data_IF_339268892758
#
_entry.id   IF_339268892758
#
_cell.length_a   1.000
_cell.length_b   1.000
_cell.length_c   1.000
_cell.angle_alpha   90.00
_cell.angle_beta   90.00
_cell.angle_gamma   90.00
#
_symmetry.space_group_name_H-M   'P 1'
#
loop_
_entity.id
_entity.type
_entity.pdbx_description
1 polymer ?
#
# COMPACT_ATOMS: atom_id res chain seq x y z
N UNK A 1 3.00 -26.35 47.74
CA UNK A 1 1.75 -24.80 47.29
C UNK A 1 2.41 -24.06 46.64
N UNK A 2 2.64 -24.45 45.22
CA UNK A 2 3.24 -23.62 44.27
C UNK A 2 2.39 -22.84 43.81
N UNK A 3 2.79 -21.29 43.61
CA UNK A 3 1.71 -19.97 43.61
C UNK A 3 2.60 -20.46 41.57
N UNK A 4 0.99 -20.69 40.83
CA UNK A 4 0.90 -20.27 39.60
C UNK A 4 0.69 -18.61 39.71
N UNK A 5 1.61 -17.70 38.97
CA UNK A 5 0.99 -16.65 38.64
C UNK A 5 0.47 -16.84 37.60
N UNK A 6 -1.37 -16.03 37.52
CA UNK A 6 -2.36 -15.65 36.96
C UNK A 6 -1.68 -14.74 35.27
N UNK A 7 -0.51 -14.43 35.29
CA UNK A 7 -0.41 -13.56 33.99
C UNK A 7 0.13 -14.36 33.19
N UNK A 8 0.68 -15.49 33.12
CA UNK A 8 1.57 -16.50 31.84
C UNK A 8 0.56 -17.05 30.75
N UNK A 9 -1.09 -16.14 30.54
CA UNK A 9 -2.01 -16.92 28.81
C UNK A 9 -1.98 -15.21 28.25
N UNK A 10 -1.36 -15.80 26.94
CA UNK A 10 -1.29 -15.02 25.95
C UNK A 10 -0.17 -14.57 25.84
N UNK A 11 0.95 -14.97 25.68
CA UNK A 11 1.85 -14.87 24.31
C UNK A 11 1.62 -15.41 23.12
N UNK A 12 1.25 -15.13 21.70
CA UNK A 12 0.98 -15.75 20.80
C UNK A 12 2.60 -15.61 20.31
N UNK A 13 2.74 -17.14 20.53
CA UNK A 13 4.44 -18.01 20.04
C UNK A 13 4.19 -17.57 18.64
N UNK A 14 4.54 -16.01 18.10
CA UNK A 14 5.10 -16.09 16.41
C UNK A 14 6.44 -16.84 16.22
N UNK A 15 6.57 -17.70 14.98
CA UNK A 15 7.61 -18.18 14.75
C UNK A 15 8.87 -17.23 14.51
N UNK A 16 10.21 -17.45 13.98
CA UNK A 16 10.92 -16.42 14.39
C UNK A 16 10.84 -15.69 12.87
N UNK A 17 10.21 -14.41 13.04
CA UNK A 17 9.75 -13.89 11.75
C UNK A 17 11.01 -12.43 12.44
N UNK A 18 12.06 -12.41 10.94
CA UNK A 18 13.03 -10.92 10.99
C UNK A 18 11.93 -9.82 10.60
N UNK A 19 11.88 -8.96 11.55
CA UNK A 19 11.07 -8.10 11.59
C UNK A 19 11.71 -6.49 10.65
N UNK A 20 11.06 -6.20 10.37
CA UNK A 20 11.01 -4.45 9.51
C UNK A 20 11.12 -3.83 11.14
N UNK A 21 12.33 -3.15 11.39
CA UNK A 21 12.83 -2.02 12.31
C UNK A 21 12.20 -0.67 11.70
N UNK A 22 11.04 -0.14 11.48
CA UNK A 22 10.56 1.09 11.00
C UNK A 22 10.36 2.15 12.45
N UNK A 23 10.90 3.12 12.14
CA UNK A 23 10.14 4.47 12.73
C UNK A 23 8.90 4.62 13.38
N UNK A 24 8.24 5.19 14.40
CA UNK A 24 6.90 5.37 14.69
C UNK A 24 6.81 6.98 14.51
N UNK A 25 5.74 7.45 13.93
CA UNK A 25 5.78 9.03 13.43
C UNK A 25 4.75 9.07 14.38
N UNK A 26 4.44 10.13 14.82
CA UNK A 26 3.23 10.67 15.31
C UNK A 26 2.76 11.98 14.71
N UNK A 27 1.01 11.42 14.58
CA UNK A 27 0.60 12.50 13.36
C UNK A 27 0.38 13.74 14.21
N UNK A 28 -0.03 13.61 15.26
CA UNK A 28 -0.48 14.79 15.60
C UNK A 28 0.84 15.95 15.77
N UNK A 29 2.01 15.10 16.38
CA UNK A 29 3.24 16.25 16.13
C UNK A 29 3.34 16.41 14.64
N UNK A 30 3.35 15.44 13.72
CA UNK A 30 3.64 16.41 12.49
C UNK A 30 2.51 17.58 12.01
N UNK A 31 1.27 17.18 12.27
CA UNK A 31 0.45 18.42 12.34
C UNK A 31 0.37 19.83 12.90
N UNK A 32 1.44 19.79 14.05
CA UNK A 32 1.74 20.56 14.92
C UNK A 32 3.00 21.07 13.84
N UNK A 33 4.05 20.55 13.52
CA UNK A 33 4.86 21.06 12.42
C UNK A 33 6.39 20.58 13.74
N UNK A 34 6.04 19.97 14.66
CA UNK A 34 6.65 19.12 15.33
C UNK A 34 8.17 18.82 15.16
N UNK A 35 9.48 20.00 14.96
CA UNK A 35 10.74 19.83 13.73
C UNK A 35 11.60 18.39 14.02
N UNK A 36 11.18 17.76 15.44
CA UNK A 36 12.29 16.42 15.85
C UNK A 36 10.85 15.88 15.35
N UNK A 37 9.99 15.23 15.17
CA UNK A 37 9.04 14.45 14.73
C UNK A 37 9.08 14.34 13.07
N UNK A 38 9.13 15.76 12.20
CA UNK A 38 9.27 16.11 11.23
C UNK A 38 10.97 15.54 10.52
N UNK A 39 12.24 16.01 11.41
CA UNK A 39 13.37 15.18 10.79
C UNK A 39 13.39 13.90 10.95
N UNK A 40 12.51 12.69 11.83
CA UNK A 40 12.27 11.68 12.02
C UNK A 40 11.72 11.10 11.04
N UNK A 41 10.57 11.71 10.24
CA UNK A 41 9.93 11.25 9.04
C UNK A 41 10.70 11.37 8.03
N UNK A 42 11.48 12.41 8.06
CA UNK A 42 12.70 12.81 6.74
C UNK A 42 13.63 11.46 7.20
N UNK A 43 14.50 11.41 7.82
CA UNK A 43 15.14 9.99 8.28
C UNK A 43 14.94 8.79 7.99
N UNK A 44 13.55 8.42 8.33
CA UNK A 44 12.31 7.34 7.85
C UNK A 44 12.22 7.08 6.18
N UNK A 45 11.93 8.16 5.74
CA UNK A 45 11.86 8.35 4.13
C UNK A 45 13.15 8.41 3.58
N UNK A 46 14.10 8.34 3.77
CA UNK A 46 15.81 8.74 3.25
C UNK A 46 16.14 6.87 3.11
N UNK A 47 15.98 6.59 4.64
CA UNK A 47 16.41 4.86 5.06
C UNK A 47 15.84 4.37 4.18
N UNK A 48 14.57 3.80 4.77
CA UNK A 48 13.60 2.48 4.62
C UNK A 48 12.58 3.21 3.46
N UNK A 49 11.97 4.42 3.48
CA UNK A 49 10.99 4.48 2.98
C UNK A 49 9.79 3.91 3.22
N UNK A 50 9.75 3.44 4.27
CA UNK A 50 8.73 2.56 4.70
C UNK A 50 8.52 3.37 6.50
N UNK A 51 7.59 3.44 7.15
CA UNK A 51 7.56 3.79 8.13
C UNK A 51 6.00 3.78 9.06
N UNK A 52 5.40 3.71 10.14
CA UNK A 52 4.90 3.86 10.86
C UNK A 52 4.13 5.26 11.39
N UNK A 53 2.45 5.34 10.88
CA UNK A 53 2.20 6.77 11.31
C UNK A 53 1.37 6.40 12.52
N UNK A 54 1.51 7.14 13.84
CA UNK A 54 0.64 6.66 15.03
C UNK A 54 -0.52 7.71 14.83
N UNK A 55 -1.65 6.96 15.31
CA UNK A 55 -3.11 7.71 14.56
C UNK A 55 -3.51 7.94 15.86
N UNK A 56 -2.83 7.81 17.32
CA UNK A 56 -3.52 7.80 18.90
C UNK A 56 -4.14 8.96 18.62
N UNK A 57 -2.91 9.76 19.36
CA UNK A 57 -3.05 11.30 19.87
C UNK A 57 -3.79 12.05 19.66
N UNK A 58 -4.09 12.03 17.55
CA UNK A 58 -4.70 13.09 17.34
C UNK A 58 -6.34 12.84 16.95
N UNK A 59 -7.34 13.98 16.70
CA UNK A 59 -8.67 13.48 16.71
C UNK A 59 -8.92 13.22 15.15
N UNK A 60 -8.33 14.38 14.38
CA UNK A 60 -8.21 13.24 12.91
C UNK A 60 -7.40 11.82 12.65
N UNK A 61 -6.43 11.60 13.22
CA UNK A 61 -5.90 10.01 13.46
C UNK A 61 -7.52 9.49 14.18
N UNK A 62 -7.83 9.28 14.99
CA UNK A 62 -9.07 8.61 15.71
C UNK A 62 -10.04 8.56 14.51
N UNK A 63 -10.31 9.52 13.70
CA UNK A 63 -11.73 9.29 12.83
C UNK A 63 -11.01 9.11 12.02
N UNK A 64 -10.16 8.45 11.37
CA UNK A 64 -9.10 7.36 10.35
C UNK A 64 -9.36 6.38 10.79
N UNK A 65 -9.19 5.68 11.85
CA UNK A 65 -8.77 4.30 12.68
C UNK A 65 -10.92 4.05 12.93
N UNK A 66 -11.64 4.80 13.66
CA UNK A 66 -13.20 4.56 12.98
C UNK A 66 -13.56 4.37 12.23
N UNK A 67 -13.46 5.57 10.94
CA UNK A 67 -14.35 5.38 10.04
C UNK A 67 -13.70 3.95 9.04
N UNK A 68 -12.45 3.75 9.43
CA UNK A 68 -11.78 2.22 8.56
C UNK A 68 -12.30 1.29 9.29
N UNK A 69 -12.85 1.36 9.99
CA UNK A 69 -13.36 -0.06 11.10
C UNK A 69 -14.38 -0.19 10.09
N UNK A 70 -15.12 0.76 9.76
CA UNK A 70 -17.15 0.53 9.29
C UNK A 70 -16.77 0.12 7.90
N UNK A 71 -15.63 1.13 7.43
CA UNK A 71 -15.76 0.94 5.70
C UNK A 71 -15.00 -0.75 5.16
N UNK A 72 -14.19 -1.56 6.50
CA UNK A 72 -14.00 -2.79 6.57
C UNK A 72 -15.36 -4.18 6.40
N UNK A 73 -15.60 -3.41 7.33
CA UNK A 73 -16.79 -4.41 7.82
C UNK A 73 -18.25 -4.64 6.22
N UNK A 74 -18.10 -2.54 6.12
CA UNK A 74 -18.96 -2.85 5.06
C UNK A 74 -18.15 -3.42 3.59
N UNK A 75 -17.80 -3.43 3.41
CA UNK A 75 -16.65 -4.29 2.22
C UNK A 75 -16.41 -5.34 2.11
N UNK A 76 -16.15 -5.88 3.43
CA UNK A 76 -16.18 -7.32 3.51
C UNK A 76 -17.39 -8.04 3.76
N UNK A 77 -19.03 -7.31 4.00
CA UNK A 77 -20.15 -7.88 3.21
C UNK A 77 -20.42 -8.07 2.15
N UNK A 78 -19.74 -6.77 1.24
CA UNK A 78 -20.13 -7.03 -0.11
C UNK A 78 -19.13 -7.98 -0.80
N UNK A 79 -17.86 -8.80 -0.13
CA UNK A 79 -16.84 -9.55 -0.40
C UNK A 79 -17.58 -10.80 -0.32
N UNK A 80 -18.37 -11.07 0.86
CA UNK A 80 -18.83 -12.46 1.13
C UNK A 80 -20.00 -12.80 -0.06
N UNK A 81 -20.65 -11.87 -0.84
CA UNK A 81 -21.55 -11.81 -2.04
C UNK A 81 -20.58 -13.37 -3.05
N UNK A 82 -21.57 -13.86 -3.99
CA UNK A 82 -21.22 -15.38 -5.16
C UNK A 82 -20.50 -14.36 -5.80
N UNK A 83 -19.36 -14.66 -6.56
CA UNK A 83 -18.67 -14.54 -7.29
C UNK A 83 -19.40 -14.40 -8.83
N UNK A 84 -20.45 -14.79 -9.01
CA UNK A 84 -21.40 -13.91 -9.90
C UNK A 84 -22.07 -12.91 -9.94
N UNK A 85 -22.38 -12.18 -8.73
CA UNK A 85 -22.79 -11.09 -8.34
C UNK A 85 -21.40 -10.15 -8.63
N UNK A 86 -20.04 -10.35 -7.86
CA UNK A 86 -19.21 -9.47 -7.51
C UNK A 86 -18.58 -9.44 -9.22
N UNK A 87 -19.01 -10.02 -10.30
CA UNK A 87 -18.19 -10.30 -11.63
C UNK A 87 -19.29 -9.19 -12.41
N UNK A 88 -20.13 -9.13 -11.72
CA UNK A 88 -20.95 -7.81 -12.62
C UNK A 88 -20.53 -6.03 -12.43
N UNK A 89 -19.21 -6.02 -11.59
CA UNK A 89 -18.74 -4.77 -11.09
C UNK A 89 -17.17 -5.13 -12.09
N UNK A 90 -16.73 -6.01 -12.47
CA UNK A 90 -15.67 -5.85 -13.33
C UNK A 90 -15.32 -5.37 -14.28
N UNK A 91 -14.42 -4.51 -14.82
CA UNK A 91 -14.60 -3.47 -15.61
C UNK A 91 -13.29 -3.74 -16.66
N UNK A 92 -12.36 -4.75 -16.06
CA UNK A 92 -11.03 -4.95 -16.50
C UNK A 92 -9.89 -4.73 -15.95
N UNK A 93 -8.66 -4.75 -16.12
CA UNK A 93 -7.94 -4.67 -15.35
C UNK A 93 -7.71 -2.78 -15.04
N UNK A 94 -7.27 -2.82 -13.69
CA UNK A 94 -6.78 -1.44 -13.64
C UNK A 94 -7.64 -0.23 -13.28
N UNK A 95 -9.24 -0.84 -13.74
CA UNK A 95 -10.25 -0.14 -13.40
C UNK A 95 -10.78 0.08 -12.15
N UNK A 96 -11.78 0.85 -12.18
CA UNK A 96 -12.86 0.73 -11.18
C UNK A 96 -13.45 0.40 -10.80
N UNK A 97 -13.87 -0.40 -9.53
CA UNK A 97 -14.66 -1.48 -9.53
C UNK A 97 -14.04 -2.82 -9.06
N UNK A 98 -14.54 -3.66 -9.56
CA UNK A 98 -14.00 -5.12 -8.63
C UNK A 98 -12.93 -5.63 -9.75
N UNK A 99 -11.87 -6.54 -9.00
CA UNK A 99 -10.91 -7.57 -9.76
C UNK A 99 -10.86 -9.07 -9.53
N UNK A 100 -10.95 -9.70 -9.63
CA UNK A 100 -11.04 -11.47 -9.11
C UNK A 100 -9.92 -11.35 -8.95
N UNK A 101 -9.56 -12.48 -7.95
CA UNK A 101 -8.51 -13.16 -8.14
C UNK A 101 -8.12 -13.64 -9.75
N UNK A 102 -6.76 -14.30 -9.53
CA UNK A 102 -6.03 -15.17 -10.48
C UNK A 102 -5.35 -14.24 -11.72
N UNK A 103 -5.76 -12.93 -11.70
CA UNK A 103 -5.42 -12.09 -12.85
C UNK A 103 -4.39 -11.59 -13.22
N UNK A 104 -3.26 -11.72 -11.88
CA UNK A 104 -1.91 -11.23 -12.21
C UNK A 104 -1.10 -12.08 -12.35
N UNK A 105 0.44 -11.98 -12.40
CA UNK A 105 1.23 -13.87 -11.66
C UNK A 105 0.99 -13.31 -10.10
N UNK A 106 1.68 -14.61 -10.21
CA UNK A 106 1.99 -14.88 -8.11
C UNK A 106 3.22 -14.43 -8.23
N UNK A 107 3.32 -14.82 -6.42
CA UNK A 107 5.13 -14.99 -6.18
C UNK A 107 6.27 -15.78 -6.66
N UNK A 108 5.35 -16.73 -7.12
CA UNK A 108 6.27 -17.70 -7.96
C UNK A 108 5.62 -18.49 -9.36
N UNK A 109 6.90 -18.82 -10.11
CA UNK A 109 7.02 -19.17 -11.46
C UNK A 109 5.88 -19.93 -11.68
N UNK A 110 5.11 -19.36 -12.58
CA UNK A 110 4.23 -20.32 -13.53
C UNK A 110 2.66 -20.08 -12.26
N UNK A 111 2.62 -19.27 -10.96
CA UNK A 111 1.40 -19.20 -10.46
C UNK A 111 0.81 -17.87 -10.63
N UNK A 112 -0.47 -17.81 -10.30
CA UNK A 112 -1.66 -16.73 -10.21
C UNK A 112 -1.45 -16.21 -9.05
N UNK A 113 -2.12 -14.63 -8.33
CA UNK A 113 -2.31 -14.21 -7.33
C UNK A 113 -3.59 -14.46 -6.87
N UNK A 114 -3.49 -14.77 -6.05
CA UNK A 114 -4.43 -15.15 -4.62
C UNK A 114 -5.56 -14.21 -4.18
N UNK A 115 -5.82 -12.89 -4.69
CA UNK A 115 -6.33 -11.63 -4.13
C UNK A 115 -7.23 -11.74 -5.20
N UNK A 116 -8.12 -10.78 -4.63
CA UNK A 116 -9.46 -10.09 -5.00
C UNK A 116 -9.66 -8.18 -4.65
N UNK A 117 -9.45 -7.12 -5.47
CA UNK A 117 -9.48 -6.14 -4.88
C UNK A 117 -11.12 -5.33 -5.10
N UNK A 118 -11.19 -4.07 -4.68
CA UNK A 118 -12.30 -3.18 -4.72
C UNK A 118 -11.41 -1.93 -4.72
N UNK A 119 -11.31 -1.55 -6.29
CA UNK A 119 -10.90 -0.39 -6.52
C UNK A 119 -11.55 0.79 -6.55
N UNK A 120 -11.44 2.33 -6.02
CA UNK A 120 -12.72 3.17 -5.76
C UNK A 120 -11.67 4.48 -5.75
N UNK A 121 -11.69 5.49 -7.28
CA UNK A 121 -11.08 6.31 -8.11
C UNK A 121 -11.68 7.49 -6.50
N UNK A 122 -10.54 8.26 -6.27
CA UNK A 122 -11.13 9.75 -5.50
C UNK A 122 -11.94 10.25 -6.21
N UNK A 123 -11.60 10.81 -7.63
CA UNK A 123 -12.22 11.94 -8.14
C UNK A 123 -13.39 11.39 -8.12
N UNK A 124 -13.79 10.42 -8.64
CA UNK A 124 -15.32 9.75 -9.23
C UNK A 124 -15.96 9.73 -7.71
N UNK A 125 -15.23 9.38 -6.41
CA UNK A 125 -16.19 9.84 -5.74
C UNK A 125 -16.64 11.05 -5.29
N UNK A 126 -16.27 12.09 -5.58
CA UNK A 126 -15.83 13.57 -5.48
C UNK A 126 -17.28 14.28 -6.45
N UNK A 127 -16.96 13.75 -7.99
CA UNK A 127 -17.45 14.26 -9.11
C UNK A 127 -18.47 12.76 -10.04
N UNK A 128 -18.30 11.79 -9.54
CA UNK A 128 -18.94 10.86 -10.44
C UNK A 128 -19.61 10.10 -9.16
N UNK A 129 -20.46 10.28 -8.04
CA UNK A 129 -20.94 9.24 -7.51
C UNK A 129 -21.64 8.24 -7.97
N UNK A 130 -22.47 8.10 -8.87
CA UNK A 130 -23.15 7.91 -10.16
C UNK A 130 -22.37 6.31 -10.80
N UNK A 131 -20.77 6.48 -10.99
CA UNK A 131 -20.21 4.88 -11.00
C UNK A 131 -19.58 4.12 -10.00
N UNK A 132 -19.83 4.54 -8.67
CA UNK A 132 -19.56 3.96 -7.74
C UNK A 132 -20.55 2.29 -7.08
N UNK A 133 -19.75 1.50 -6.83
CA UNK A 133 -20.70 0.52 -6.32
C UNK A 133 -21.66 0.86 -5.44
N UNK A 134 -23.21 -0.11 -5.26
CA UNK A 134 -23.79 0.78 -4.60
C UNK A 134 -23.61 0.70 -3.11
N UNK A 135 -23.33 -0.27 -2.77
CA UNK A 135 -22.54 -0.41 -1.10
C UNK A 135 -21.96 0.89 -0.32
N UNK A 136 -21.16 1.41 -1.77
CA UNK A 136 -20.28 2.74 -1.59
C UNK A 136 -20.92 4.01 -1.22
N UNK A 137 -21.79 3.83 -2.63
CA UNK A 137 -22.76 5.37 -2.74
C UNK A 137 -23.81 5.41 -1.22
N UNK A 138 -24.20 4.06 -0.87
CA UNK A 138 -25.36 4.21 0.08
C UNK A 138 -24.56 4.71 1.09
N UNK A 139 -22.90 4.55 1.47
CA UNK A 139 -22.46 5.26 2.26
C UNK A 139 -21.46 6.19 2.19
N UNK A 140 -21.90 7.22 0.98
CA UNK A 140 -21.29 8.22 0.22
C UNK A 140 -20.23 9.12 1.36
N UNK A 141 -21.21 9.57 2.33
CA UNK A 141 -20.81 10.30 3.34
C UNK A 141 -19.69 9.98 4.07
N UNK A 142 -19.31 8.63 4.74
CA UNK A 142 -18.58 7.79 5.35
C UNK A 142 -17.05 8.13 4.53
N UNK A 143 -17.47 7.23 3.44
CA UNK A 143 -16.48 7.12 2.10
C UNK A 143 -15.66 8.62 1.82
N UNK A 144 -16.75 10.00 1.75
CA UNK A 144 -16.05 11.01 1.66
C UNK A 144 -15.36 11.44 2.24
N UNK A 145 -15.49 11.09 3.87
CA UNK A 145 -14.92 11.79 4.92
C UNK A 145 -13.63 10.59 5.42
N UNK A 146 -13.71 9.87 5.28
CA UNK A 146 -12.62 8.98 5.20
C UNK A 146 -11.57 8.87 4.19
N UNK A 147 -11.73 9.47 3.09
CA UNK A 147 -10.89 9.40 1.69
C UNK A 147 -10.37 11.16 2.27
N UNK A 148 -11.17 11.84 2.55
CA UNK A 148 -10.47 13.29 2.97
C UNK A 148 -9.33 13.30 3.93
N UNK A 149 -9.85 12.78 5.03
CA UNK A 149 -9.02 12.56 6.14
C UNK A 149 -7.66 11.78 5.82
N UNK A 150 -7.85 10.35 5.19
CA UNK A 150 -6.62 10.04 4.34
C UNK A 150 -5.52 11.07 3.52
N UNK A 151 -6.53 11.72 2.83
CA UNK A 151 -5.27 13.06 1.89
C UNK A 151 -5.11 13.96 2.88
N UNK A 152 -5.57 14.05 3.45
CA UNK A 152 -5.49 15.18 4.72
C UNK A 152 -3.82 14.98 5.19
N UNK A 153 -4.08 13.76 5.65
CA UNK A 153 -2.59 13.19 6.14
C UNK A 153 -1.28 13.21 5.68
N UNK A 154 -1.35 12.05 4.28
CA UNK A 154 -0.51 12.54 2.69
C UNK A 154 -0.16 13.26 2.91
N UNK A 155 -1.44 14.46 2.54
CA UNK A 155 -0.41 16.14 2.37
C UNK A 155 0.06 16.94 3.34
N UNK A 156 0.09 16.58 4.67
CA UNK A 156 0.78 16.83 5.42
C UNK A 156 2.26 16.10 6.06
N UNK A 157 2.33 14.86 5.57
CA UNK A 157 3.72 14.18 5.42
C UNK A 157 4.64 14.96 4.24
N UNK A 158 3.85 15.03 3.08
CA UNK A 158 4.43 16.29 2.07
C UNK A 158 5.00 17.17 2.53
N UNK A 159 4.25 18.04 2.79
CA UNK A 159 4.20 19.20 3.39
C UNK A 159 5.50 19.51 4.96
N UNK A 160 5.65 18.48 4.31
CA UNK A 160 6.26 17.93 6.55
C UNK A 160 8.03 17.90 5.42
N UNK A 161 8.03 16.71 4.71
CA UNK A 161 9.38 16.82 4.04
C UNK A 161 9.48 17.71 2.80
N UNK A 162 8.82 18.38 2.39
CA UNK A 162 8.74 19.21 1.55
C UNK A 162 10.03 20.76 2.40
N UNK A 163 9.51 21.26 3.78
CA UNK A 163 9.96 21.75 4.58
C UNK A 163 11.52 21.40 4.77
N UNK A 164 11.79 20.30 5.56
CA UNK A 164 12.85 19.71 5.99
C UNK A 164 13.79 19.31 4.37
N UNK A 165 13.44 19.02 3.09
CA UNK A 165 14.09 19.11 2.38
C UNK A 165 14.72 20.35 1.95
N UNK A 166 13.97 21.20 2.43
CA UNK A 166 14.09 23.02 2.11
C UNK A 166 13.98 23.17 0.57
N UNK A 167 12.59 22.92 0.29
CA UNK A 167 12.46 22.56 -1.00
C UNK A 167 11.87 24.27 -1.71
N UNK A 168 12.39 25.02 -2.46
CA UNK A 168 11.24 26.29 -3.02
C UNK A 168 10.29 26.39 -3.09
N UNK A 169 9.15 27.46 -2.68
CA UNK A 169 7.59 27.15 -2.74
C UNK A 169 7.30 26.98 -3.92
N UNK A 170 7.54 26.88 -5.12
CA UNK A 170 7.05 26.42 -6.60
C UNK A 170 7.76 24.49 -7.22
N UNK A 171 8.16 24.13 -5.88
CA UNK A 171 8.84 22.83 -6.08
C UNK A 171 8.46 22.02 -4.93
N UNK A 172 7.38 22.46 -4.11
CA UNK A 172 6.79 21.52 -3.07
C UNK A 172 6.29 20.72 -3.22
N UNK A 173 6.14 19.34 -2.78
CA UNK A 173 5.22 17.89 -3.29
C UNK A 173 4.30 18.48 -2.98
N UNK A 174 3.61 18.77 -2.32
CA UNK A 174 2.41 18.75 -2.02
C UNK A 174 1.36 19.48 -3.25
N UNK A 175 2.01 20.64 -3.96
CA UNK A 175 1.53 20.82 -5.16
C UNK A 175 1.35 20.01 -6.36
N UNK A 176 1.93 18.99 -6.48
CA UNK A 176 1.71 17.71 -7.21
C UNK A 176 0.43 17.50 -7.09
N UNK A 177 -0.42 17.71 -6.03
CA UNK A 177 -2.21 16.98 -5.94
C UNK A 177 -2.84 17.34 -5.51
N UNK A 178 -3.17 19.29 -6.71
CA UNK A 178 -4.42 19.42 -6.86
C UNK A 178 -5.17 18.61 -6.85
N UNK A 179 -6.23 18.45 -5.60
CA UNK A 179 -7.84 17.80 -6.12
C UNK A 179 -8.60 18.05 -7.14
N UNK A 180 -8.64 19.46 -7.90
CA UNK A 180 -9.41 20.01 -8.97
C UNK A 180 -8.97 19.28 -10.59
N UNK A 181 -7.89 19.10 -10.22
CA UNK A 181 -7.17 17.95 -11.50
C UNK A 181 -6.95 16.85 -11.22
N UNK A 182 -7.62 16.01 -12.62
CA UNK A 182 -7.74 14.65 -12.61
C UNK A 182 -6.07 13.60 -11.96
N UNK A 183 -6.49 12.64 -11.56
CA UNK A 183 -5.35 11.91 -11.21
C UNK A 183 -5.95 10.50 -10.62
N UNK A 184 -4.87 9.59 -10.92
CA UNK A 184 -4.88 8.20 -10.35
C UNK A 184 -5.40 7.60 -9.15
N UNK A 185 -5.22 8.83 -8.05
CA UNK A 185 -5.48 8.73 -7.01
C UNK A 185 -6.69 7.23 -6.39
N UNK A 186 -6.20 6.23 -5.92
CA UNK A 186 -7.78 5.39 -5.02
C UNK A 186 -7.69 5.43 -4.05
N UNK A 187 -8.67 4.68 -3.46
CA UNK A 187 -8.89 3.83 -2.10
C UNK A 187 -8.80 2.24 -2.99
N UNK A 188 -8.50 1.69 -2.14
CA UNK A 188 -8.85 -0.04 -2.37
C UNK A 188 -8.77 -0.84 -1.08
N UNK A 189 -9.56 -1.52 -1.14
CA UNK A 189 -9.34 -2.68 -0.48
C UNK A 189 -9.25 -4.07 -1.00
N UNK A 190 -7.88 -4.88 -0.44
CA UNK A 190 -7.83 -6.49 -0.91
C UNK A 190 -8.00 -7.24 -0.05
N UNK A 191 -8.37 -8.01 -0.28
CA UNK A 191 -9.02 -9.64 0.33
C UNK A 191 -8.24 -10.67 -0.13
N UNK A 192 -6.87 -11.25 0.45
CA UNK A 192 -6.38 -12.32 0.37
C UNK A 192 -6.91 -13.33 0.59
N UNK A 193 -7.82 -14.06 0.17
CA UNK A 193 -8.71 -15.51 0.28
C UNK A 193 -7.76 -16.74 0.98
N UNK A 194 -8.14 -17.23 1.96
CA UNK A 194 -7.77 -18.37 2.97
C UNK A 194 -7.63 -19.67 1.45
N UNK A 195 -6.27 -20.18 1.50
CA UNK A 195 -5.57 -21.24 0.75
C UNK A 195 -6.86 -22.13 0.49
N UNK A 196 -7.42 -22.17 1.40
CA UNK A 196 -8.21 -24.01 1.38
C UNK A 196 -9.52 -23.69 0.29
N UNK A 197 -9.58 -22.70 -0.24
CA UNK A 197 -10.76 -21.97 -1.31
C UNK A 197 -9.78 -21.84 -2.62
N UNK A 198 -8.60 -21.55 -2.94
CA UNK A 198 -8.22 -21.17 -4.01
C UNK A 198 -7.42 -22.80 -4.60
N UNK A 199 -7.42 -24.22 -4.66
CA UNK A 199 -6.98 -24.84 -4.65
C UNK A 199 -7.92 -25.79 -5.31
N UNK A 200 -9.49 -25.77 -5.61
CA UNK A 200 -10.71 -26.83 -5.94
C UNK A 200 -10.67 -27.75 -6.90
N UNK A 201 -10.04 -26.86 -8.18
CA UNK A 201 -9.78 -27.84 -9.44
C UNK A 201 -8.74 -27.99 -9.58
N UNK A 202 -8.00 -29.36 -10.23
CA UNK A 202 -6.55 -29.75 -10.56
C UNK A 202 -6.02 -29.48 -11.85
N UNK A 203 -7.32 -28.81 -12.18
CA UNK A 203 -6.95 -28.78 -13.83
C UNK A 203 -6.77 -26.69 -13.98
N UNK A 204 -6.85 -25.92 -12.49
CA UNK A 204 -6.50 -24.95 -12.12
C UNK A 204 -5.03 -24.27 -12.39
N UNK A 205 -4.50 -23.19 -12.96
CA UNK A 205 -3.24 -23.10 -12.93
C UNK A 205 -2.97 -22.69 -11.22
N UNK A 206 -2.01 -23.01 -11.19
CA UNK A 206 -1.63 -22.82 -8.98
C UNK A 206 -1.80 -21.22 -8.25
N UNK A 207 -2.26 -21.18 -7.53
CA UNK A 207 -2.54 -19.68 -6.93
C UNK A 207 -1.20 -20.10 -5.63
N UNK A 208 -0.59 -18.90 -5.69
CA UNK A 208 0.08 -18.66 -3.97
C UNK A 208 -0.91 -17.87 -3.66
N UNK A 209 -0.69 -17.38 -2.21
CA UNK A 209 -2.14 -16.65 -1.78
C UNK A 209 -1.01 -14.85 -1.70
N UNK A 210 -0.36 -14.81 -2.04
CA UNK A 210 0.38 -13.22 -1.96
C UNK A 210 0.29 -12.63 -3.29
N UNK A 211 0.95 -11.75 -2.90
CA UNK A 211 1.40 -10.21 -3.90
C UNK A 211 2.92 -10.32 -3.90
N UNK A 212 3.33 -10.22 -5.57
CA UNK A 212 4.65 -10.12 -6.03
C UNK A 212 5.25 -9.36 -5.56
N UNK A 213 6.78 -8.97 -5.38
CA UNK A 213 7.58 -8.26 -5.33
C UNK A 213 7.12 -6.96 -5.92
N UNK A 214 7.47 -5.33 -5.43
CA UNK A 214 7.05 -4.41 -6.46
C UNK A 214 7.42 -3.00 -5.82
N UNK A 215 7.72 -1.99 -6.65
CA UNK A 215 7.38 -0.74 -5.17
C UNK A 215 6.14 0.03 -6.17
N UNK A 216 5.37 0.89 -5.49
CA UNK A 216 4.32 1.92 -5.67
C UNK A 216 4.61 2.64 -6.75
N UNK A 217 3.66 3.00 -7.50
CA UNK A 217 3.70 3.56 -8.67
C UNK A 217 3.53 5.35 -7.79
N UNK A 218 2.91 5.71 -7.51
CA UNK A 218 2.52 6.75 -6.83
C UNK A 218 3.38 7.40 -5.85
N UNK A 219 2.95 8.89 -5.03
CA UNK A 219 4.08 9.36 -4.63
C UNK A 219 3.52 8.92 -2.82
N UNK A 220 2.54 8.77 -2.32
CA UNK A 220 2.84 8.01 -0.86
C UNK A 220 1.41 6.71 -1.23
N UNK A 221 2.03 5.87 -0.15
CA UNK A 221 0.78 4.67 0.25
C UNK A 221 0.85 4.82 1.79
N UNK A 222 -0.85 5.18 2.42
CA UNK A 222 -1.41 4.55 3.23
C UNK A 222 -2.11 3.15 3.89
N UNK A 223 -1.55 2.13 4.28
CA UNK A 223 -1.82 1.22 4.64
C UNK A 223 -2.60 0.97 6.11
N UNK A 224 -3.58 0.23 6.01
CA UNK A 224 -4.25 -0.49 7.03
C UNK A 224 -4.80 -0.97 6.83
N UNK A 225 -3.75 -1.72 7.97
CA UNK A 225 -4.43 -3.40 8.39
C UNK A 225 -4.25 -3.73 9.77
N UNK A 226 -4.86 -5.23 9.98
CA UNK A 226 -4.67 -5.49 11.40
C UNK A 226 -3.92 -7.38 11.08
N UNK A 227 -3.54 -7.77 10.07
CA UNK A 227 -3.32 -8.80 9.75
C UNK A 227 -1.68 -9.39 9.31
N UNK A 228 -0.81 -10.27 9.37
CA UNK A 228 0.40 -10.12 8.51
C UNK A 228 0.74 -10.14 7.39
N UNK A 229 1.69 -10.26 6.63
CA UNK A 229 2.04 -10.92 5.84
C UNK A 229 2.34 -9.96 4.47
N UNK A 230 2.89 -8.57 4.74
CA UNK A 230 3.26 -7.53 4.20
C UNK A 230 4.79 -7.90 4.77
N UNK A 231 5.96 -7.74 3.60
CA UNK A 231 7.03 -8.00 3.86
C UNK A 231 7.84 -7.12 2.66
N UNK A 232 8.65 -6.21 3.44
CA UNK A 232 9.56 -4.90 3.04
C UNK A 232 11.20 -5.67 2.93
N UNK A 233 11.91 -5.18 1.58
CA UNK A 233 13.07 -5.39 1.31
C UNK A 233 13.90 -4.62 1.92
N UNK A 234 15.14 -5.06 2.41
CA UNK A 234 16.04 -4.73 3.30
C UNK A 234 17.10 -5.18 2.94
N UNK A 235 17.88 -3.59 2.83
CA UNK A 235 19.88 -4.35 2.11
C UNK A 235 20.43 -4.18 3.44
N UNK A 236 20.00 -4.75 4.64
CA UNK A 236 20.83 -4.86 5.60
C UNK A 236 19.80 -5.94 6.61
N UNK A 237 20.20 -7.39 6.51
CA UNK A 237 19.52 -8.28 7.82
C UNK A 237 20.22 -8.02 9.09
N UNK A 238 19.70 -7.38 9.97
CA UNK A 238 19.89 -7.26 11.87
C UNK A 238 20.27 -8.45 12.21
N UNK A 239 19.72 -9.73 12.12
CA UNK A 239 20.11 -10.98 12.46
C UNK A 239 21.11 -11.69 12.16
N UNK A 240 21.84 -11.14 10.42
CA UNK A 240 22.56 -11.87 10.48
C UNK A 240 23.89 -11.20 9.46
N UNK A 241 24.63 -12.04 8.81
CA UNK A 241 25.67 -10.91 7.64
C UNK A 241 25.49 -11.01 6.79
N UNK A 242 24.28 -11.52 5.95
CA UNK A 242 23.39 -11.30 4.70
C UNK A 242 23.20 -9.53 4.22
N UNK A 243 23.57 -8.97 3.46
CA UNK A 243 23.82 -7.60 2.90
C UNK A 243 22.36 -7.59 2.25
N UNK A 244 21.33 -8.51 2.27
CA UNK A 244 19.94 -8.29 2.03
C UNK A 244 18.71 -9.34 2.43
N UNK A 245 17.89 -8.59 3.04
CA UNK A 245 16.91 -9.80 3.57
C UNK A 245 15.30 -9.20 3.22
N UNK A 246 14.55 -10.16 3.67
CA UNK A 246 13.09 -9.66 3.52
C UNK A 246 12.38 -9.61 4.76
N UNK A 247 12.26 -8.46 5.15
CA UNK A 247 11.39 -8.33 6.39
C UNK A 247 10.03 -8.20 6.74
N UNK A 248 9.15 -8.69 7.54
CA UNK A 248 8.09 -8.76 7.76
C UNK A 248 7.66 -7.10 8.43
N UNK A 249 6.87 -6.53 8.06
CA UNK A 249 6.03 -5.06 8.84
C UNK A 249 4.93 -6.07 9.40
N UNK A 250 4.97 -5.73 10.92
CA UNK A 250 4.48 -5.76 12.00
C UNK A 250 3.22 -5.24 12.06
N UNK A 251 1.88 -5.44 11.58
CA UNK A 251 0.66 -4.83 11.61
C UNK A 251 0.33 -4.32 13.54
N UNK A 252 0.64 -2.91 13.84
CA UNK A 252 0.42 -2.75 14.49
C UNK A 252 -0.81 -2.15 15.12
N UNK A 253 -1.65 -2.11 16.35
CA UNK A 253 -2.94 -1.20 16.63
C UNK A 253 -3.13 -0.29 16.37
N UNK A 254 -3.76 0.55 15.56
CA UNK A 254 -3.93 2.06 15.80
C UNK A 254 -2.75 2.95 15.06
N UNK A 255 -2.08 2.04 14.23
CA UNK A 255 -1.05 2.43 13.16
C UNK A 255 -1.38 2.26 12.08
N UNK A 256 -1.18 3.51 10.77
CA UNK A 256 -0.78 3.70 9.30
C UNK A 256 0.40 2.91 8.99
N UNK A 257 0.66 1.74 8.47
CA UNK A 257 1.88 1.19 7.45
C UNK A 257 2.16 2.62 6.25
N UNK A 258 3.18 3.77 6.55
CA UNK A 258 3.80 4.47 5.13
C UNK A 258 4.46 3.88 4.73
N UNK A 259 4.34 3.96 3.05
CA UNK A 259 5.62 3.76 1.79
C UNK A 259 5.71 4.84 0.85
N UNK A 260 6.78 5.27 0.56
CA UNK A 260 6.58 6.18 -0.39
C UNK A 260 7.11 5.45 -1.72
N UNK A 261 6.50 6.02 -2.63
CA UNK A 261 6.34 5.54 -3.63
C UNK A 261 7.56 5.91 -5.29
N UNK A 262 7.55 5.66 -5.85
CA UNK A 262 8.17 6.26 -7.30
C UNK A 262 8.06 7.10 -7.33
N UNK A 263 7.09 7.94 -7.97
CA UNK A 263 6.78 9.55 -8.05
C UNK A 263 7.88 10.03 -6.98
N UNK A 264 7.07 10.11 -5.57
CA UNK A 264 7.78 11.14 -4.72
C UNK A 264 9.28 10.60 -4.76
N UNK A 265 9.76 9.23 -5.27
CA UNK A 265 11.21 9.21 -5.52
C UNK A 265 11.73 10.02 -6.64
N UNK A 266 11.23 10.61 -7.29
CA UNK A 266 11.68 11.14 -8.55
C UNK A 266 11.61 12.13 -8.34
N UNK A 267 10.19 13.09 -7.62
CA UNK A 267 9.84 14.59 -7.44
C UNK A 267 11.02 15.02 -6.35
N UNK A 268 11.74 14.01 -5.40
CA UNK A 268 13.05 14.40 -4.60
C UNK A 268 14.17 14.21 -4.95
N UNK A 269 14.29 14.31 -6.38
CA UNK A 269 15.54 13.86 -7.01
C UNK A 269 16.27 12.23 -6.54
N UNK A 270 15.43 11.66 -6.65
CA UNK A 270 16.03 10.40 -5.63
C UNK A 270 16.37 10.31 -4.29
N UNK A 271 16.53 11.30 -3.33
CA UNK A 271 16.61 11.47 -2.27
C UNK A 271 15.50 10.58 -1.06
N UNK A 272 14.77 10.48 -1.53
CA UNK A 272 13.69 9.68 -0.71
C UNK A 272 13.69 7.85 -1.22
N UNK A 273 13.72 6.96 -0.75
CA UNK A 273 13.71 5.82 -1.56
C UNK A 273 12.30 5.12 -1.28
N UNK A 274 11.86 4.23 -2.46
CA UNK A 274 11.18 3.97 -2.85
C UNK A 274 10.65 2.57 -2.68
N UNK A 275 10.48 1.63 -0.94
CA UNK A 275 11.46 0.51 -1.16
C UNK A 275 10.17 -1.03 -2.06
N UNK A 276 10.95 -1.66 -1.99
CA UNK A 276 10.45 -2.51 -2.95
C UNK A 276 9.90 -3.49 -1.38
N UNK A 277 8.59 -4.03 -2.17
CA UNK A 277 7.82 -4.96 -0.82
C UNK A 277 6.78 -5.69 -1.39
N UNK A 278 6.73 -7.28 -1.34
CA UNK A 278 5.55 -7.70 -1.45
C UNK A 278 5.02 -8.50 -0.20
N UNK A 279 3.72 -9.07 -0.47
CA UNK A 279 2.68 -9.90 0.29
C UNK A 279 2.81 -11.08 0.20
N UNK A 280 3.01 -11.84 1.34
CA UNK A 280 3.32 -13.46 1.45
C UNK A 280 2.17 -13.84 2.31
N UNK A 281 1.80 -15.34 2.39
CA UNK A 281 1.05 -16.14 3.25
C UNK A 281 2.35 -16.17 4.75
N UNK A 282 1.55 -15.99 5.85
CA UNK A 282 2.28 -16.29 7.11
C UNK A 282 2.63 -17.72 7.73
N UNK A 283 2.02 -18.64 7.39
CA UNK A 283 2.34 -19.99 7.23
C UNK A 283 2.26 -20.67 6.31
N UNK A 284 2.82 -21.73 5.50
CA UNK A 284 2.62 -22.72 4.61
C UNK A 284 1.32 -22.20 3.75
N UNK A 285 0.15 -22.14 4.04
CA UNK A 285 -1.23 -21.94 4.12
C UNK A 285 -2.07 -21.19 4.84
N UNK A 286 -2.82 -20.23 4.31
CA UNK A 286 -3.52 -19.32 4.75
C UNK A 286 -4.61 -19.39 5.23
N UNK A 287 -5.18 -19.78 6.50
CA UNK A 287 -6.59 -20.41 6.83
C UNK A 287 -7.53 -19.52 7.14
N UNK A 288 -7.49 -17.92 7.39
CA UNK A 288 -8.12 -16.84 7.14
C UNK A 288 -8.25 -16.17 5.68
N UNK A 289 -8.84 -15.34 6.21
CA UNK A 289 -8.92 -14.61 4.62
C UNK A 289 -8.30 -13.40 5.60
N UNK A 290 -7.19 -12.13 4.83
CA UNK A 290 -6.70 -11.27 5.09
C UNK A 290 -7.30 -10.69 4.13
N UNK A 291 -7.56 -9.09 5.20
CA UNK A 291 -7.96 -7.43 4.19
C UNK A 291 -6.62 -6.66 4.84
N UNK A 292 -6.91 -5.82 3.49
CA UNK A 292 -5.71 -4.53 3.84
C UNK A 292 -6.65 -3.46 3.15
N UNK A 293 -6.57 -2.45 3.27
CA UNK A 293 -6.82 -1.29 3.06
C UNK A 293 -5.87 -0.58 2.77
N UNK A 294 -6.13 0.09 1.40
CA UNK A 294 -4.90 0.85 0.89
C UNK A 294 -5.36 2.03 0.16
N UNK A 295 -4.54 3.94 0.35
CA UNK A 295 -4.88 4.51 -0.28
C UNK A 295 -3.86 4.64 -0.73
N UNK A 296 -3.75 5.14 -1.82
CA UNK A 296 -2.65 5.09 -3.04
C UNK A 296 -2.74 6.89 -2.96
N UNK A 297 -2.12 7.84 -2.81
CA UNK A 297 -2.00 9.27 -3.17
C UNK A 297 -1.01 9.33 -3.85
N UNK A 298 -1.55 10.02 -5.19
CA UNK A 298 -1.29 9.78 -6.72
C UNK A 298 -0.96 11.52 -7.11
N UNK A 299 0.32 11.65 -7.97
CA UNK A 299 -0.07 13.04 -8.29
C UNK A 299 -0.89 13.04 -9.56
N UNK A 300 -1.26 14.49 -9.69
CA UNK A 300 -1.90 14.73 -10.69
C UNK A 300 -1.63 14.60 -12.46
N UNK A 301 -2.17 14.50 -13.27
CA UNK A 301 -1.95 13.69 -14.42
C UNK A 301 -0.74 14.30 -14.91
N UNK A 302 -1.12 15.67 -15.31
CA UNK A 302 -0.02 16.65 -15.58
C UNK A 302 1.01 16.56 -15.41
N UNK A 303 1.60 15.86 -13.87
CA UNK A 303 2.53 16.33 -13.01
C UNK A 303 3.89 15.76 -13.65
N UNK A 304 4.91 16.52 -14.08
CA UNK A 304 6.45 16.12 -14.37
C UNK A 304 7.33 15.25 -13.53
N UNK A 305 7.51 14.20 -13.74
CA UNK A 305 8.61 13.18 -13.05
C UNK A 305 9.74 13.20 -13.96
N UNK A 306 11.03 13.49 -13.26
CA UNK A 306 12.41 13.12 -13.97
C UNK A 306 13.08 11.87 -13.63
N UNK A 307 13.12 10.77 -14.79
CA UNK A 307 13.88 9.42 -14.21
C UNK A 307 15.09 9.63 -13.73
N UNK A 308 16.01 8.73 -13.78
CA UNK A 308 17.30 8.51 -13.49
C UNK A 308 18.43 8.59 -14.71
N UNK A 309 17.74 8.38 -15.84
CA UNK A 309 18.53 9.11 -16.95
C UNK A 309 18.23 10.30 -17.73
N UNK A 310 17.17 11.41 -16.35
CA UNK A 310 17.08 12.40 -16.93
C UNK A 310 15.81 12.98 -17.86
N UNK A 311 15.21 11.41 -18.29
CA UNK A 311 13.75 11.53 -19.04
C UNK A 311 12.57 12.14 -18.43
N UNK A 312 11.89 13.09 -19.17
CA UNK A 312 10.74 13.78 -17.86
C UNK A 312 9.35 13.16 -18.96
N UNK A 313 8.65 12.50 -17.77
CA UNK A 313 7.10 12.02 -18.14
C UNK A 313 6.57 12.42 -17.26
N UNK A 314 5.14 13.02 -17.92
CA UNK A 314 3.99 12.81 -17.24
C UNK A 314 3.47 11.90 -16.05
N UNK A 315 2.98 11.95 -14.65
CA UNK A 315 2.37 11.07 -13.92
C UNK A 315 1.88 9.88 -14.70
N UNK A 316 0.64 10.47 -15.22
CA UNK A 316 -0.24 9.63 -16.11
C UNK A 316 0.77 8.52 -16.90
N UNK A 317 1.31 9.13 -17.88
CA UNK A 317 2.07 8.09 -18.87
C UNK A 317 3.05 6.92 -17.68
N UNK A 318 3.37 7.68 -16.78
CA UNK A 318 4.23 7.32 -15.86
C UNK A 318 3.46 5.47 -15.15
N UNK A 319 2.48 6.46 -15.19
CA UNK A 319 0.98 5.39 -14.41
C UNK A 319 0.91 3.92 -15.77
N UNK A 320 0.73 4.78 -17.15
CA UNK A 320 0.76 3.50 -17.65
C UNK A 320 1.49 2.46 -18.63
N UNK A 321 3.05 3.13 -18.22
CA UNK A 321 3.83 2.02 -18.70
C UNK A 321 4.44 1.03 -17.51
N UNK A 322 4.38 1.79 -16.41
CA UNK A 322 4.98 0.75 -15.29
C UNK A 322 3.70 0.19 -14.78
N UNK A 323 2.49 0.41 -14.88
CA UNK A 323 1.08 -0.58 -14.81
C UNK A 323 1.26 -2.06 -16.00
N UNK A 324 1.46 -1.52 -17.45
CA UNK A 324 1.90 -2.41 -18.49
C UNK A 324 3.03 -3.05 -18.09
N UNK A 325 4.06 -2.66 -17.51
CA UNK A 325 5.38 -3.49 -17.14
C UNK A 325 4.94 -4.27 -16.11
N UNK A 326 4.00 -4.07 -15.55
CA UNK A 326 3.96 -4.88 -14.06
C UNK A 326 2.86 -5.76 -14.74
N UNK A 327 2.36 -5.88 -15.33
CA UNK A 327 1.17 -7.00 -16.31
C UNK A 327 1.77 -7.82 -17.19
N UNK A 328 3.17 -6.96 -17.90
CA UNK A 328 3.62 -8.21 -18.76
C UNK A 328 4.54 -9.02 -18.56
N UNK A 329 4.77 -9.13 -17.15
CA UNK A 329 6.04 -9.96 -16.61
C UNK A 329 5.07 -11.48 -16.36
N UNK A 330 4.42 -12.06 -17.52
CA UNK A 330 3.71 -13.37 -17.26
C UNK A 330 4.67 -14.22 -18.17
N UNK A 331 5.74 -14.87 -17.82
CA UNK A 331 6.55 -15.95 -17.92
C UNK A 331 7.59 -16.25 -17.62
N UNK A 332 8.93 -15.77 -16.89
CA UNK A 332 9.92 -15.79 -16.63
C UNK A 332 10.27 -15.35 -14.75
N UNK A 333 10.08 -16.22 -13.87
CA UNK A 333 10.38 -16.35 -12.82
C UNK A 333 11.64 -17.27 -12.57
N UNK A 334 13.04 -16.72 -12.58
CA UNK A 334 13.65 -17.61 -12.25
C UNK A 334 14.77 -16.72 -11.17
N UNK A 335 14.53 -16.59 -10.15
CA UNK A 335 14.98 -15.88 -9.04
C UNK A 335 14.32 -14.59 -8.16
N UNK A 336 15.22 -14.73 -7.16
CA UNK A 336 15.00 -13.91 -5.61
C UNK A 336 15.36 -12.21 -5.90
N UNK A 337 16.16 -12.22 -7.05
CA UNK A 337 16.85 -10.92 -7.62
C UNK A 337 15.62 -9.86 -7.50
N UNK A 338 16.89 -8.23 -7.46
CA UNK A 338 16.19 -6.86 -7.27
C UNK A 338 16.03 -6.64 -9.18
N UNK A 339 16.73 -7.19 -9.87
CA UNK A 339 16.47 -7.67 -11.13
C UNK A 339 15.03 -6.98 -12.05
N UNK A 340 14.26 -7.86 -11.15
CA UNK A 340 12.72 -7.96 -11.56
C UNK A 340 11.45 -7.22 -11.57
N UNK A 341 11.88 -6.00 -10.57
CA UNK A 341 11.00 -5.22 -10.07
C UNK A 341 10.85 -3.98 -11.41
N UNK A 342 9.35 -4.09 -11.80
CA UNK A 342 8.91 -3.41 -13.09
C UNK A 342 9.39 -2.03 -12.60
N UNK A 343 10.44 -1.80 -13.71
CA UNK A 343 10.86 -0.22 -13.83
C UNK A 343 9.96 0.54 -14.79
N UNK A 344 9.40 0.47 -15.32
CA UNK A 344 8.62 1.20 -16.27
C UNK A 344 9.42 2.34 -17.14
N UNK A 345 10.65 1.28 -17.33
CA UNK A 345 11.47 2.59 -18.12
C UNK A 345 12.46 3.51 -17.33
N UNK A 346 12.00 4.30 -16.41
CA UNK A 346 12.64 5.19 -15.85
C UNK A 346 13.53 4.80 -14.67
N UNK A 347 13.57 3.63 -14.17
CA UNK A 347 14.72 3.20 -13.22
C UNK A 347 16.10 2.38 -13.50
N UNK A 348 16.41 2.82 -14.39
CA UNK A 348 17.83 1.87 -15.26
C UNK A 348 18.70 2.86 -14.71
N UNK A 349 19.72 2.48 -13.15
CA UNK A 349 20.98 2.40 -14.02
C UNK A 349 21.57 0.67 -13.88
#
# INVERSE_FOLDING_TARGET
>A
MSNSDPHSRNQVHYPKRELAELAIINYKSIREGDPVTSQKLLEASISRGFFYLDLTDDSHGRQILQDWQTVLELTKKWYDQPISSKMKHYNGLGKMGYKPAKEHAGLSSGTRDGYENIRTLRDDLFHNPSALLPYLRDNIALYTRFISELNTAAMKILSALSTDLNLPPDQRFELAHDTSKPSKTSFEVLRYSKQQNLNLNPTDQPVDGGHRQHTDIGTITLILCSQWGLQAFSPVCPTSTSPQSWQFVAPLPSHAIINIGDTLRYLSSHKLNSPIHRVVPTEELQDEDKFTSVYFLRASDDTVVRGVGGEEVRAEEWFGRKYRAYERDVGVLEGEGLSEVPTGGLGRN
#
